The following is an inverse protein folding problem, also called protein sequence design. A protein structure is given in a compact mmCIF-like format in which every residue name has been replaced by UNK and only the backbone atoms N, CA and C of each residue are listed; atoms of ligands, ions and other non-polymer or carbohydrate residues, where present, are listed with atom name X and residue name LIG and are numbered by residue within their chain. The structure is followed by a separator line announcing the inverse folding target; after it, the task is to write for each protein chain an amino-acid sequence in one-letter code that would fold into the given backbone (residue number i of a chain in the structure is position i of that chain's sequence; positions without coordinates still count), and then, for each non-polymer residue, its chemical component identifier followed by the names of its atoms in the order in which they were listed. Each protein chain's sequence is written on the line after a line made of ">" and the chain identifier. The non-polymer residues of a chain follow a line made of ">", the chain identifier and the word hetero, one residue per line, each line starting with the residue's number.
data_IF_288461477741
#
_entry.id   IF_288461477741
#
_cell.length_a   1.000
_cell.length_b   1.000
_cell.length_c   1.000
_cell.angle_alpha   90.00
_cell.angle_beta   90.00
_cell.angle_gamma   90.00
#
_symmetry.space_group_name_H-M   'P 1'
#
loop_
_entity.id
_entity.type
_entity.pdbx_description
1 polymer ?
#
# COMPACT_ATOMS: atom_id res chain seq x y z
N UNK A 1 4.59 1.56 68.51
CA UNK A 1 4.93 2.28 69.98
C UNK A 1 6.72 2.69 69.88
N UNK A 2 6.97 4.03 69.85
CA UNK A 2 7.88 4.47 69.82
C UNK A 2 9.03 4.25 68.88
N UNK A 3 10.15 5.39 68.54
CA UNK A 3 10.73 6.67 68.69
C UNK A 3 11.71 7.05 67.43
N UNK A 4 11.67 8.57 67.67
CA UNK A 4 12.64 9.51 66.53
C UNK A 4 13.81 9.13 67.14
N UNK A 5 14.51 9.88 66.00
CA UNK A 5 15.64 10.77 65.82
C UNK A 5 16.28 11.51 64.35
N UNK A 6 15.79 12.20 63.80
CA UNK A 6 16.43 13.60 64.77
C UNK A 6 17.89 13.98 64.45
N UNK A 7 18.29 14.15 63.15
CA UNK A 7 19.29 15.60 63.11
C UNK A 7 19.24 16.40 62.11
N UNK A 8 19.62 17.69 62.48
CA UNK A 8 18.81 18.98 61.56
C UNK A 8 20.70 19.66 61.30
N UNK A 9 20.78 19.71 60.43
CA UNK A 9 21.94 21.08 59.93
C UNK A 9 21.54 22.08 58.99
N UNK A 10 20.95 23.00 59.23
CA UNK A 10 21.46 24.24 59.20
C UNK A 10 23.23 24.64 58.50
N UNK A 11 23.80 25.67 57.43
CA UNK A 11 23.45 26.41 56.86
C UNK A 11 24.04 26.74 55.55
N UNK A 12 24.00 27.97 54.77
CA UNK A 12 24.79 29.28 54.69
C UNK A 12 23.81 29.48 53.30
N UNK A 13 23.34 30.68 53.30
CA UNK A 13 22.98 31.54 51.84
C UNK A 13 24.38 32.32 51.31
N UNK A 14 24.17 32.74 50.23
CA UNK A 14 24.64 33.73 49.93
C UNK A 14 24.06 33.76 48.37
N UNK A 15 23.62 34.92 48.37
CA UNK A 15 22.74 35.67 47.26
C UNK A 15 23.95 36.58 46.48
N UNK A 16 23.82 36.87 45.72
CA UNK A 16 24.11 37.99 44.52
C UNK A 16 25.03 37.29 43.37
N UNK A 17 24.53 37.93 41.93
CA UNK A 17 24.46 39.17 41.43
C UNK A 17 23.59 38.72 39.88
N UNK A 18 23.00 39.47 39.20
CA UNK A 18 22.23 39.93 37.85
C UNK A 18 23.53 39.75 37.21
N UNK A 19 23.39 38.66 35.79
CA UNK A 19 24.08 39.51 34.53
C UNK A 19 23.03 39.01 33.49
N UNK A 20 22.62 40.13 32.33
CA UNK A 20 22.09 39.95 31.19
C UNK A 20 22.07 38.52 30.84
N UNK A 21 20.73 38.53 29.80
CA UNK A 21 20.57 37.87 28.47
C UNK A 21 22.11 38.18 27.41
N UNK A 22 21.94 37.20 27.13
CA UNK A 22 23.12 37.43 25.33
C UNK A 22 22.95 35.78 24.87
N UNK A 23 21.99 35.48 23.90
CA UNK A 23 21.97 34.26 23.42
C UNK A 23 22.86 34.53 22.06
N UNK A 24 23.43 33.24 22.33
CA UNK A 24 24.05 32.45 21.00
C UNK A 24 23.52 31.26 20.57
N UNK A 25 23.49 30.43 19.57
CA UNK A 25 23.04 29.62 19.74
C UNK A 25 24.01 27.93 19.60
N UNK A 26 23.60 26.71 19.44
CA UNK A 26 24.44 25.85 18.85
C UNK A 26 25.13 24.95 20.41
N UNK A 27 24.62 23.50 20.22
CA UNK A 27 25.21 22.00 19.68
C UNK A 27 24.25 21.29 21.03
N UNK A 28 22.98 20.45 19.88
CA UNK A 28 22.84 19.61 19.57
C UNK A 28 23.46 18.39 20.47
N UNK A 29 22.22 17.58 21.57
CA UNK A 29 21.80 15.85 21.57
C UNK A 29 20.63 16.16 21.77
N UNK A 30 20.41 15.84 19.86
CA UNK A 30 20.35 14.21 20.06
C UNK A 30 18.81 13.49 20.26
N UNK A 31 17.50 14.03 19.76
CA UNK A 31 16.89 13.28 20.20
C UNK A 31 16.90 11.63 20.14
N UNK A 32 17.20 10.51 21.20
CA UNK A 32 16.78 9.03 21.39
C UNK A 32 15.70 9.34 20.53
N UNK A 33 15.31 8.51 19.22
CA UNK A 33 14.24 8.63 18.64
C UNK A 33 15.00 6.90 18.23
N UNK A 34 14.29 5.96 18.61
CA UNK A 34 14.42 4.27 18.59
C UNK A 34 14.45 4.63 16.88
N UNK A 35 15.63 3.89 16.25
CA UNK A 35 15.70 3.71 14.83
C UNK A 35 15.21 1.91 15.08
N UNK A 36 14.33 1.95 14.54
CA UNK A 36 13.18 0.81 13.83
C UNK A 36 13.95 1.09 12.82
N UNK A 37 15.25 0.25 12.98
CA UNK A 37 15.98 -0.12 11.44
C UNK A 37 15.38 -0.95 10.84
N UNK A 38 14.30 -0.48 9.76
CA UNK A 38 13.95 -1.21 8.27
C UNK A 38 14.85 -1.84 8.10
N UNK A 39 14.72 -3.16 7.67
CA UNK A 39 15.80 -3.77 6.62
C UNK A 39 15.59 -3.35 5.55
N UNK A 40 17.18 -3.38 5.43
CA UNK A 40 17.69 -2.47 4.37
C UNK A 40 16.76 -3.58 2.47
N UNK A 41 16.02 -2.35 2.13
CA UNK A 41 15.34 -3.11 1.28
C UNK A 41 16.11 -3.92 0.11
N UNK A 42 15.80 -5.32 -0.14
CA UNK A 42 16.71 -6.57 -0.31
C UNK A 42 16.92 -5.70 -2.27
N UNK A 43 17.99 -5.95 -2.86
CA UNK A 43 18.23 -5.99 -3.75
C UNK A 43 16.88 -6.62 -5.11
N UNK A 44 16.78 -5.22 -6.36
CA UNK A 44 15.94 -5.58 -7.02
C UNK A 44 15.90 -7.12 -7.67
N UNK A 45 17.08 -7.51 -8.02
CA UNK A 45 17.25 -8.98 -8.61
C UNK A 45 16.77 -9.73 -7.66
N UNK A 46 16.20 -9.61 -5.90
CA UNK A 46 15.90 -10.69 -5.62
C UNK A 46 14.31 -10.75 -5.00
N UNK A 47 13.49 -9.55 -5.60
CA UNK A 47 12.73 -9.50 -5.49
C UNK A 47 11.82 -9.89 -7.30
N UNK A 48 10.42 -10.24 -6.44
CA UNK A 48 9.87 -10.33 -7.75
C UNK A 48 8.51 -9.43 -7.66
N UNK A 49 7.77 -8.72 -8.73
CA UNK A 49 6.81 -8.30 -8.79
C UNK A 49 5.30 -9.41 -9.30
N UNK A 50 4.60 -9.09 -8.30
CA UNK A 50 3.39 -10.05 -8.60
C UNK A 50 2.36 -9.15 -8.64
N UNK A 51 1.37 -9.02 -9.91
CA UNK A 51 0.35 -8.23 -9.75
C UNK A 51 -0.30 -9.27 -10.08
N UNK A 52 -1.85 -8.88 -9.73
CA UNK A 52 -3.39 -9.20 -10.40
C UNK A 52 -4.37 -8.44 -10.31
N UNK A 53 -5.46 -9.25 -10.85
CA UNK A 53 -6.49 -7.83 -11.40
C UNK A 53 -7.60 -8.72 -10.96
N UNK A 54 -8.58 -7.83 -10.54
CA UNK A 54 -10.18 -8.82 -10.11
C UNK A 54 -11.26 -7.49 -10.61
N UNK A 55 -12.24 -8.41 -11.02
CA UNK A 55 -13.38 -7.86 -11.67
C UNK A 55 -14.27 -7.66 -10.20
N UNK A 56 -14.70 -6.64 -10.14
CA UNK A 56 -16.08 -6.05 -8.56
C UNK A 56 -17.09 -6.02 -9.32
N UNK A 57 -18.01 -5.68 -8.49
CA UNK A 57 -19.07 -5.26 -8.69
C UNK A 57 -19.17 -3.60 -8.33
N UNK A 58 -19.54 -3.03 -8.83
CA UNK A 58 -19.61 -1.51 -8.41
C UNK A 58 -20.43 -1.60 -7.31
N UNK A 59 -19.73 -0.54 -6.12
CA UNK A 59 -20.40 0.07 -5.20
C UNK A 59 -20.77 1.28 -4.51
N UNK A 60 -22.09 1.66 -3.90
CA UNK A 60 -22.64 2.67 -3.59
C UNK A 60 -21.84 2.74 -2.35
N UNK A 61 -21.58 2.13 -1.29
CA UNK A 61 -20.49 1.84 -0.15
C UNK A 61 -18.91 2.69 -0.68
N UNK A 62 -18.51 3.64 0.50
CA UNK A 62 -17.57 4.16 0.63
C UNK A 62 -16.07 3.30 0.92
N UNK A 63 -16.27 1.74 0.48
CA UNK A 63 -15.16 0.74 0.52
C UNK A 63 -14.21 0.93 -0.34
N UNK A 64 -13.08 0.85 0.38
CA UNK A 64 -11.86 1.05 -0.40
C UNK A 64 -11.20 0.28 -1.55
N UNK A 65 -10.65 0.53 -2.65
CA UNK A 65 -10.22 -0.51 -3.56
C UNK A 65 -9.78 -2.18 -2.74
N UNK A 66 -8.91 -1.92 -2.07
CA UNK A 66 -8.37 -3.20 -1.24
C UNK A 66 -10.06 -3.99 -1.02
N UNK A 67 -10.70 -3.24 0.19
CA UNK A 67 -11.82 -4.00 0.37
C UNK A 67 -12.55 -4.45 -0.75
N UNK A 68 -12.60 -3.47 -1.42
CA UNK A 68 -13.79 -3.82 -2.71
C UNK A 68 -13.02 -5.35 -3.79
N UNK A 69 -11.55 -5.31 -3.74
CA UNK A 69 -11.15 -6.46 -3.96
C UNK A 69 -10.69 -7.56 -3.67
N UNK A 70 -11.13 -7.51 -1.91
CA UNK A 70 -11.16 -8.99 -1.17
C UNK A 70 -12.88 -9.18 -1.05
N UNK A 71 -13.39 -8.35 -0.79
CA UNK A 71 -15.09 -9.29 -0.90
C UNK A 71 -16.57 -8.82 -1.69
N UNK A 72 -15.50 -8.29 -2.70
CA UNK A 72 -16.77 -7.76 -3.87
C UNK A 72 -16.79 -8.50 -4.91
N UNK A 73 -15.65 -9.58 -5.33
CA UNK A 73 -15.26 -10.04 -6.71
C UNK A 73 -16.36 -10.94 -7.17
N UNK A 74 -16.26 -10.72 -8.47
CA UNK A 74 -17.21 -11.57 -9.38
C UNK A 74 -15.98 -12.75 -9.69
N UNK A 75 -16.94 -14.04 -9.16
CA UNK A 75 -16.05 -15.59 -9.09
C UNK A 75 -15.69 -15.79 -10.85
N UNK A 76 -14.68 -16.18 -11.01
CA UNK A 76 -14.37 -16.47 -12.23
C UNK A 76 -15.08 -17.84 -13.12
N UNK A 77 -15.60 -18.67 -12.36
CA UNK A 77 -16.88 -19.56 -13.03
C UNK A 77 -18.28 -18.58 -13.49
N UNK A 78 -18.23 -17.43 -13.55
CA UNK A 78 -19.06 -16.58 -14.36
C UNK A 78 -18.29 -16.26 -15.61
N UNK A 79 -16.89 -16.42 -15.68
CA UNK A 79 -16.74 -15.28 -17.01
C UNK A 79 -16.44 -16.66 -18.68
N UNK A 80 -16.66 -16.17 -19.25
CA UNK A 80 -16.93 -16.40 -20.27
C UNK A 80 -15.52 -15.89 -21.52
N UNK A 81 -15.25 -16.53 -22.45
CA UNK A 81 -13.59 -16.05 -22.81
C UNK A 81 -13.34 -14.79 -23.50
N UNK A 82 -14.87 -13.89 -23.39
CA UNK A 82 -13.92 -12.51 -23.63
C UNK A 82 -13.94 -11.51 -22.32
N UNK A 83 -14.81 -12.39 -21.15
CA UNK A 83 -14.50 -11.46 -19.98
C UNK A 83 -12.94 -12.08 -19.55
N UNK A 84 -12.17 -13.13 -19.55
CA UNK A 84 -10.63 -13.71 -19.18
C UNK A 84 -10.24 -12.86 -20.20
N UNK A 85 -10.36 -12.48 -22.07
CA UNK A 85 -9.63 -11.54 -22.79
C UNK A 85 -9.52 -10.02 -21.88
N UNK A 86 -10.58 -9.06 -21.74
CA UNK A 86 -11.03 -8.55 -20.86
C UNK A 86 -9.75 -8.38 -19.59
N UNK A 87 -9.73 -9.53 -18.97
CA UNK A 87 -8.41 -9.71 -17.74
C UNK A 87 -7.76 -9.85 -17.77
N UNK A 88 -7.38 -10.66 -19.04
CA UNK A 88 -5.48 -10.59 -19.45
C UNK A 88 -5.02 -9.02 -20.08
N UNK A 89 -5.82 -8.08 -20.65
CA UNK A 89 -5.89 -7.16 -20.95
C UNK A 89 -4.96 -6.01 -19.76
N UNK A 90 -6.78 -5.77 -19.02
CA UNK A 90 -6.21 -5.20 -17.64
C UNK A 90 -4.88 -5.48 -16.45
N UNK A 91 -4.61 -7.00 -16.75
CA UNK A 91 -3.40 -7.17 -16.03
C UNK A 91 -1.86 -7.42 -16.62
N UNK A 92 -2.31 -6.82 -18.21
CA UNK A 92 -1.15 -6.68 -18.75
C UNK A 92 -0.67 -4.96 -18.55
N UNK A 93 -1.58 -3.83 -18.36
CA UNK A 93 -2.05 -2.33 -18.22
C UNK A 93 -1.77 -2.70 -16.64
N UNK A 94 -1.93 -3.11 -15.88
CA UNK A 94 -1.16 -3.25 -14.31
C UNK A 94 0.32 -3.40 -14.01
N UNK A 95 1.06 -4.33 -15.08
CA UNK A 95 1.99 -4.61 -15.25
C UNK A 95 2.76 -3.60 -15.00
N UNK A 96 2.40 -3.01 -16.18
CA UNK A 96 2.70 -2.08 -17.06
C UNK A 96 2.68 -0.68 -15.79
N UNK A 97 2.11 -0.41 -15.14
CA UNK A 97 1.77 0.32 -14.54
C UNK A 97 2.60 0.00 -13.11
N UNK A 98 2.42 -1.02 -12.38
CA UNK A 98 3.51 -1.35 -11.52
C UNK A 98 4.88 -1.39 -11.70
N UNK A 99 5.51 -1.90 -12.79
CA UNK A 99 6.82 -1.69 -13.63
C UNK A 99 7.29 -0.28 -13.66
N UNK A 100 6.53 0.62 -13.81
CA UNK A 100 7.39 1.88 -14.45
C UNK A 100 6.64 3.09 -13.49
N UNK A 101 5.70 3.31 -13.54
CA UNK A 101 4.72 4.41 -12.81
C UNK A 101 4.78 3.99 -11.17
N UNK A 102 4.51 2.78 -10.72
CA UNK A 102 4.53 2.48 -9.68
C UNK A 102 5.74 2.67 -8.55
N UNK A 103 6.85 2.22 -9.60
CA UNK A 103 8.55 2.46 -9.02
C UNK A 103 8.49 3.90 -9.07
N UNK A 104 8.01 5.05 -9.96
CA UNK A 104 8.17 6.21 -9.46
C UNK A 104 7.29 7.14 -9.27
N UNK A 105 6.15 6.53 -8.54
CA UNK A 105 5.31 7.36 -7.95
C UNK A 105 5.34 6.52 -6.60
N UNK A 106 6.06 5.59 -5.97
CA UNK A 106 6.02 4.65 -5.28
C UNK A 106 5.16 3.99 -4.89
N UNK A 107 3.65 3.54 -5.62
CA UNK A 107 2.70 2.73 -5.40
C UNK A 107 2.75 1.03 -5.38
N UNK A 108 4.51 0.44 -5.75
CA UNK A 108 3.95 -0.70 -5.54
C UNK A 108 3.36 -0.90 -4.25
N UNK A 109 2.79 -2.08 -4.38
CA UNK A 109 1.80 -2.58 -2.58
C UNK A 109 0.74 -2.41 -2.69
N UNK A 110 0.30 -1.51 -3.54
CA UNK A 110 -1.03 -0.65 -3.61
C UNK A 110 -1.92 -1.50 -4.23
N UNK A 111 -3.41 -1.12 -3.92
CA UNK A 111 -4.26 -1.22 -4.73
C UNK A 111 -4.47 -0.03 -5.79
N UNK A 112 -5.13 -0.49 -7.11
CA UNK A 112 -5.78 0.80 -7.79
C UNK A 112 -6.61 0.53 -8.89
N UNK A 113 -7.29 0.90 -9.00
CA UNK A 113 -8.65 0.72 -10.59
C UNK A 113 -7.79 1.03 -11.43
N UNK A 114 -7.79 -0.16 -12.56
CA UNK A 114 -7.95 -0.16 -13.62
C UNK A 114 -9.02 1.25 -14.58
N UNK A 115 -8.11 2.10 -15.64
CA UNK A 115 -9.08 3.10 -16.07
C UNK A 115 -10.11 2.38 -16.71
N UNK A 116 -11.51 3.10 -16.84
CA UNK A 116 -12.67 2.50 -17.17
C UNK A 116 -12.57 2.74 -18.91
N UNK A 117 -11.96 3.52 -19.42
CA UNK A 117 -11.51 3.61 -20.88
C UNK A 117 -10.98 2.17 -21.32
N UNK A 118 -9.70 1.93 -21.24
CA UNK A 118 -9.05 0.85 -21.36
C UNK A 118 -9.53 -0.11 -21.02
N UNK A 119 -10.65 -0.25 -19.81
CA UNK A 119 -11.09 -1.75 -19.68
C UNK A 119 -12.56 -2.20 -20.93
N UNK A 120 -13.02 -0.74 -21.11
CA UNK A 120 -13.93 -0.66 -22.43
C UNK A 120 -12.99 -1.28 -23.80
N UNK A 121 -12.08 -0.35 -24.18
CA UNK A 121 -11.73 -0.28 -24.83
C UNK A 121 -11.02 -1.94 -25.71
N UNK A 122 -10.77 -2.84 -24.32
CA UNK A 122 -10.47 -4.25 -24.02
C UNK A 122 -11.57 -4.62 -24.83
N UNK A 123 -12.68 -4.51 -23.67
CA UNK A 123 -14.09 -5.46 -23.94
C UNK A 123 -14.09 -5.15 -25.48
N UNK A 124 -14.63 -3.90 -25.95
CA UNK A 124 -14.74 -3.96 -27.64
C UNK A 124 -13.98 -4.83 -28.55
N UNK A 125 -12.81 -5.12 -28.25
CA UNK A 125 -11.60 -5.58 -29.20
C UNK A 125 -11.83 -7.03 -28.61
N UNK A 126 -11.99 -7.23 -27.46
CA UNK A 126 -12.37 -8.91 -27.26
C UNK A 126 -13.74 -9.40 -27.51
N UNK A 127 -14.80 -8.45 -27.19
CA UNK A 127 -16.20 -8.63 -27.96
C UNK A 127 -15.92 -9.03 -29.20
N UNK A 128 -15.46 -8.78 -30.42
CA UNK A 128 -15.65 -8.63 -31.55
C UNK A 128 -14.63 -10.50 -32.34
N UNK A 129 -13.94 -11.34 -30.90
CA UNK A 129 -13.40 -12.10 -31.34
C UNK A 129 -14.15 -13.55 -30.56
N UNK A 130 -14.38 -12.95 -28.94
CA UNK A 130 -15.44 -14.33 -28.36
C UNK A 130 -16.75 -13.58 -28.57
N UNK A 131 -17.37 -12.84 -28.95
CA UNK A 131 -18.66 -12.30 -28.44
C UNK A 131 -18.77 -11.53 -26.78
N UNK A 132 -20.12 -11.42 -26.37
CA UNK A 132 -20.58 -10.29 -25.71
C UNK A 132 -19.71 -11.00 -24.26
N UNK A 133 -18.97 -9.74 -23.78
CA UNK A 133 -18.82 -10.29 -22.26
C UNK A 133 -19.98 -10.93 -21.32
N UNK A 134 -19.79 -11.54 -20.32
CA UNK A 134 -20.66 -12.19 -19.11
C UNK A 134 -20.57 -11.48 -17.98
N UNK A 135 -19.75 -11.33 -17.47
CA UNK A 135 -19.25 -10.67 -16.13
C UNK A 135 -18.82 -9.23 -15.89
N UNK A 136 -18.45 -8.55 -17.22
CA UNK A 136 -18.43 -7.72 -17.11
C UNK A 136 -19.53 -6.38 -17.37
N UNK A 137 -19.67 -5.46 -17.32
CA UNK A 137 -20.63 -4.38 -17.53
C UNK A 137 -20.39 -3.27 -16.95
N UNK A 138 -20.17 -2.48 -18.21
CA UNK A 138 -19.89 -1.06 -18.16
C UNK A 138 -20.35 -0.04 -17.00
N UNK A 139 -21.52 -0.64 -16.42
CA UNK A 139 -22.20 0.68 -15.25
C UNK A 139 -22.34 -0.15 -14.07
N UNK A 140 -21.90 -1.72 -13.81
CA UNK A 140 -21.73 -2.14 -12.86
C UNK A 140 -20.74 -3.10 -11.78
N UNK A 141 -19.63 -3.02 -13.36
CA UNK A 141 -18.24 -3.82 -12.89
C UNK A 141 -17.23 -2.94 -12.88
N UNK A 142 -16.27 -2.80 -12.56
CA UNK A 142 -15.12 -2.25 -12.61
C UNK A 142 -13.74 -2.92 -12.47
N UNK A 143 -12.75 -2.97 -12.54
CA UNK A 143 -11.30 -4.03 -12.82
C UNK A 143 -10.15 -2.94 -11.77
N UNK A 144 -10.00 -4.26 -10.33
CA UNK A 144 -9.05 -3.49 -9.80
C UNK A 144 -8.01 -3.88 -9.67
N UNK A 145 -6.56 -3.43 -9.81
CA UNK A 145 -5.39 -4.71 -9.82
C UNK A 145 -4.62 -4.18 -8.11
N UNK A 146 -3.85 -5.25 -8.42
CA UNK A 146 -3.07 -5.37 -6.81
C UNK A 146 -1.62 -5.53 -7.76
N UNK A 147 -0.79 -4.93 -6.86
CA UNK A 147 1.29 -4.96 -7.42
C UNK A 147 1.83 -5.15 -6.55
N UNK A 148 2.60 -5.65 -5.96
CA UNK A 148 3.30 -5.47 -4.88
C UNK A 148 5.09 -6.94 -4.79
N UNK A 149 5.71 -5.68 -4.99
CA UNK A 149 7.46 -6.26 -4.95
C UNK A 149 7.67 -7.19 -3.94
N UNK A 150 7.37 -8.66 -3.72
CA UNK A 150 8.28 -9.13 -2.36
C UNK A 150 9.25 -10.33 -2.72
N UNK A 151 9.96 -10.84 -2.11
CA UNK A 151 11.08 -11.84 -2.24
C UNK A 151 10.88 -12.81 -3.32
N UNK A 152 11.69 -13.05 -4.24
CA UNK A 152 11.47 -14.36 -5.23
C UNK A 152 10.92 -15.57 -4.70
N UNK A 153 11.21 -16.07 -3.17
CA UNK A 153 10.71 -17.30 -2.54
C UNK A 153 9.44 -16.70 -2.38
N UNK A 154 8.47 -15.50 -2.16
CA UNK A 154 7.36 -15.69 -1.70
C UNK A 154 6.34 -15.55 -2.80
N UNK A 155 6.65 -15.06 -3.64
CA UNK A 155 6.24 -14.78 -5.06
C UNK A 155 4.98 -15.27 -5.65
N UNK A 156 5.29 -17.21 -5.23
CA UNK A 156 4.40 -17.97 -5.64
C UNK A 156 3.16 -18.02 -4.51
N UNK A 157 3.42 -18.45 -3.63
CA UNK A 157 2.45 -17.91 -2.38
C UNK A 157 1.03 -16.71 -2.90
N UNK A 158 2.13 -15.43 -2.97
CA UNK A 158 1.44 -14.07 -2.87
C UNK A 158 0.35 -14.35 -4.38
N UNK A 159 1.13 -14.99 -5.19
CA UNK A 159 0.40 -15.03 -6.52
C UNK A 159 -1.10 -15.95 -6.46
N UNK A 160 -0.98 -17.13 -5.87
CA UNK A 160 -2.05 -18.00 -5.39
C UNK A 160 -3.17 -17.29 -4.92
N UNK A 161 -2.52 -16.53 -3.73
CA UNK A 161 -3.82 -15.54 -2.40
C UNK A 161 -4.11 -14.61 -3.79
N UNK A 162 -3.97 -13.70 -4.74
CA UNK A 162 -4.64 -13.22 -5.68
C UNK A 162 -5.37 -13.82 -6.49
N UNK A 163 -5.00 -14.60 -7.27
CA UNK A 163 -5.74 -15.65 -7.89
C UNK A 163 -6.84 -16.08 -7.67
#
# INVERSE_FOLDING_TARGET
>A
MRASNKTNRMTIAILFLWSLAVAPAALAQSLSRDHLVKPDPLPDEMQTLVVGTRFVTLSNTKATANDRFKNLRIATSTFNDTDRCVDQRALELAQDYFETLGRSLSKAGHYYFVPDEEVKNAALMCEKLHGPPQAWVATKTEVIAYGKRVPTTDAAALELSIR
#
